data_IF_246116955059
#
_entry.id   IF_246116955059
#
_cell.length_a   1.000
_cell.length_b   1.000
_cell.length_c   1.000
_cell.angle_alpha   90.00
_cell.angle_beta   90.00
_cell.angle_gamma   90.00
#
_symmetry.space_group_name_H-M   'P 1'
#
loop_
_entity.id
_entity.type
_entity.pdbx_description
1 polymer ?
#
# COMPACT_ATOMS: atom_id res chain seq x y z
N UNK A 1 -1.32 -15.73 2.74
CA UNK A 1 -1.59 -14.64 2.19
C UNK A 1 0.27 -13.80 1.94
N UNK A 2 0.66 -13.86 1.06
CA UNK A 2 2.42 -13.26 0.47
C UNK A 2 1.78 -11.59 0.19
N UNK A 3 3.18 -10.77 0.62
CA UNK A 3 3.46 -9.89 0.16
C UNK A 3 4.65 -10.21 -0.91
N UNK A 4 4.39 -8.66 -1.41
CA UNK A 4 5.66 -8.49 -2.20
C UNK A 4 5.69 -6.91 -2.67
N UNK A 5 6.79 -6.27 -3.11
CA UNK A 5 6.53 -4.99 -3.43
C UNK A 5 6.09 -4.88 -4.96
N UNK A 6 5.24 -3.08 -5.25
CA UNK A 6 4.70 -2.94 -5.96
C UNK A 6 5.65 -2.51 -7.61
N UNK A 7 5.27 -3.08 -8.63
CA UNK A 7 5.81 -2.54 -9.92
C UNK A 7 4.88 -1.85 -10.17
N UNK A 8 5.94 -1.22 -11.53
CA UNK A 8 5.13 -0.56 -12.45
C UNK A 8 3.79 -0.98 -13.29
N UNK A 9 3.76 -2.36 -13.16
CA UNK A 9 2.45 -3.44 -14.14
C UNK A 9 1.77 -3.24 -12.95
N UNK A 10 1.27 -3.05 -11.29
CA UNK A 10 0.15 -2.71 -10.58
C UNK A 10 -0.66 -1.68 -10.98
N UNK A 11 -0.04 -0.36 -11.56
CA UNK A 11 -0.38 0.92 -11.16
C UNK A 11 -2.01 0.78 -11.82
N UNK A 12 -1.88 0.02 -13.45
CA UNK A 12 -3.72 -0.18 -13.89
C UNK A 12 -4.27 -0.61 -13.24
N UNK A 13 -4.15 -2.35 -12.55
CA UNK A 13 -5.11 -2.19 -11.60
C UNK A 13 -5.43 -1.38 -10.23
N UNK A 14 -4.57 -0.73 -9.94
CA UNK A 14 -4.59 0.33 -8.26
C UNK A 14 -5.64 1.14 -9.20
N UNK A 15 -5.63 1.89 -10.02
CA UNK A 15 -6.41 2.80 -10.67
C UNK A 15 -7.93 1.95 -10.74
N UNK A 16 -8.20 1.06 -11.42
CA UNK A 16 -9.54 -0.01 -11.37
C UNK A 16 -9.82 0.65 -9.40
N UNK A 17 -8.84 0.08 -8.80
CA UNK A 17 -9.69 0.17 -7.35
C UNK A 17 -10.08 1.52 -7.21
N UNK A 18 -8.94 2.37 -6.95
CA UNK A 18 -9.70 3.90 -6.50
C UNK A 18 -10.83 4.12 -7.20
N UNK A 19 -11.16 3.96 -9.00
CA UNK A 19 -12.28 4.32 -9.36
C UNK A 19 -13.59 3.82 -8.55
N UNK A 20 -13.54 2.28 -8.58
CA UNK A 20 -14.35 1.46 -7.87
C UNK A 20 -14.88 2.06 -6.22
N UNK A 21 -13.88 2.75 -6.01
CA UNK A 21 -13.92 3.19 -4.81
C UNK A 21 -15.03 4.60 -4.80
N UNK A 22 -14.44 5.31 -5.34
CA UNK A 22 -15.63 6.52 -5.77
C UNK A 22 -14.36 8.02 -5.82
N UNK A 23 -13.24 7.51 -6.09
CA UNK A 23 -12.41 8.48 -6.51
C UNK A 23 -12.29 9.37 -7.80
N UNK A 24 -12.26 10.31 -7.70
CA UNK A 24 -12.53 11.59 -9.12
C UNK A 24 -11.50 11.38 -10.25
N UNK A 25 -10.34 10.75 -10.01
CA UNK A 25 -9.24 10.62 -10.60
C UNK A 25 -8.09 9.58 -9.48
N UNK A 26 -6.98 9.02 -9.90
CA UNK A 26 -6.23 7.97 -9.63
C UNK A 26 -5.35 9.25 -9.18
N UNK A 27 -4.26 8.27 -8.26
CA UNK A 27 -3.11 9.05 -7.98
C UNK A 27 -2.45 9.13 -8.96
N UNK A 28 -1.38 10.33 -9.61
CA UNK A 28 -0.56 10.18 -10.76
C UNK A 28 0.33 9.31 -10.41
N UNK A 29 1.01 8.19 -11.44
CA UNK A 29 2.06 7.27 -10.72
C UNK A 29 3.33 7.94 -10.88
N UNK A 30 3.55 9.05 -11.08
CA UNK A 30 5.69 9.79 -10.70
C UNK A 30 5.01 10.36 -9.21
N UNK A 31 3.39 10.57 -9.04
CA UNK A 31 3.93 10.71 -7.48
C UNK A 31 3.26 9.47 -6.28
N UNK A 32 3.55 8.58 -7.00
CA UNK A 32 3.34 7.11 -5.65
C UNK A 32 5.12 6.94 -5.72
N UNK A 33 5.00 6.84 -4.26
CA UNK A 33 6.79 5.91 -3.70
C UNK A 33 6.88 4.96 -4.54
N UNK A 34 8.53 4.89 -4.83
CA UNK A 34 9.13 3.63 -5.06
C UNK A 34 8.72 2.59 -4.07
N UNK A 35 8.31 2.97 -2.99
CA UNK A 35 7.95 1.75 -1.66
C UNK A 35 6.46 1.66 -1.76
N UNK A 36 6.11 0.46 -2.06
CA UNK A 36 5.27 0.07 -1.95
C UNK A 36 4.41 -1.59 -1.98
N UNK A 37 3.66 -1.97 -1.21
CA UNK A 37 3.67 -3.37 -0.60
C UNK A 37 2.07 -3.29 -1.47
N UNK A 38 2.25 -4.66 -1.53
CA UNK A 38 1.55 -5.82 -2.26
C UNK A 38 0.59 -7.08 -1.17
N UNK A 39 -0.75 -6.87 -0.80
CA UNK A 39 -0.49 -8.73 -0.17
C UNK A 39 -1.81 -8.92 -0.99
N UNK A 40 -1.47 -10.43 -1.65
CA UNK A 40 -2.25 -10.76 -2.40
C UNK A 40 -2.39 -12.63 -1.55
N UNK A 41 -3.49 -13.39 -2.45
CA UNK A 41 -3.72 -15.00 -1.91
C UNK A 41 -4.28 -15.31 -3.22
N UNK A 42 -3.56 -16.33 -3.37
CA UNK A 42 -3.73 -17.45 -4.58
C UNK A 42 -3.94 -16.94 -5.63
N UNK A 43 -2.59 -15.68 -6.41
CA UNK A 43 -2.88 -14.81 -7.20
C UNK A 43 -3.79 -13.73 -7.36
N UNK A 44 -4.60 -13.44 -6.60
CA UNK A 44 -5.51 -12.48 -6.68
C UNK A 44 -4.73 -11.55 -5.55
N UNK A 45 -5.01 -10.27 -5.97
CA UNK A 45 -4.33 -8.94 -5.62
C UNK A 45 -5.64 -8.56 -4.37
N UNK A 46 -5.36 -7.75 -3.17
CA UNK A 46 -6.27 -7.74 -2.10
C UNK A 46 -5.87 -6.78 -1.63
N UNK A 47 -4.46 -5.96 -1.48
CA UNK A 47 -4.86 -4.49 -0.63
C UNK A 47 -3.52 -3.80 -1.23
N UNK A 48 -3.19 -2.84 -1.38
CA UNK A 48 -1.87 -2.26 -1.17
C UNK A 48 -1.67 -0.95 -0.47
N UNK A 49 -0.57 -0.44 0.04
CA UNK A 49 0.04 1.14 0.53
C UNK A 49 0.86 0.91 -0.18
N UNK A 50 1.52 2.14 0.28
CA UNK A 50 2.83 3.05 -0.06
C UNK A 50 3.11 3.96 1.32
N UNK A 51 4.48 3.80 1.44
CA UNK A 51 5.33 4.11 2.68
C UNK A 51 6.46 5.57 1.12
N UNK A 52 6.07 6.61 2.29
CA UNK A 52 6.56 7.63 1.59
C UNK A 52 8.49 8.48 3.26
N UNK A 53 9.21 8.29 2.50
CA UNK A 53 9.95 8.94 3.52
C UNK A 53 10.69 10.08 2.97
N UNK A 54 11.33 10.90 4.35
CA UNK A 54 12.54 11.47 3.78
C UNK A 54 13.63 11.60 4.47
N UNK A 55 14.49 12.36 3.75
CA UNK A 55 16.13 12.05 3.02
C UNK A 55 16.79 12.62 4.59
N UNK A 56 16.33 13.28 4.99
CA UNK A 56 17.09 13.84 5.92
C UNK A 56 16.67 13.71 7.68
N UNK A 57 15.70 12.94 7.88
CA UNK A 57 15.02 12.94 9.04
C UNK A 57 14.58 11.26 9.07
N UNK A 58 14.28 10.82 10.20
CA UNK A 58 13.75 9.47 10.58
C UNK A 58 12.35 9.48 10.73
N UNK A 59 11.61 9.87 9.24
CA UNK A 59 10.37 9.77 9.46
C UNK A 59 10.08 9.29 8.24
N UNK A 60 8.90 8.43 8.49
CA UNK A 60 8.15 8.60 7.60
C UNK A 60 6.59 8.42 6.88
N UNK A 61 5.78 8.22 6.13
CA UNK A 61 4.45 8.22 5.90
C UNK A 61 3.99 6.99 5.41
N UNK A 62 2.87 6.05 5.94
CA UNK A 62 2.50 5.33 5.20
C UNK A 62 0.90 6.09 4.89
N UNK A 63 0.75 6.22 3.41
CA UNK A 63 -0.17 6.56 2.65
C UNK A 63 -0.99 6.03 1.49
N UNK A 64 -1.84 6.57 0.83
CA UNK A 64 -2.80 5.79 -0.03
C UNK A 64 -3.22 4.37 -0.16
N UNK A 65 -3.58 3.54 1.15
CA UNK A 65 -4.09 2.34 1.01
C UNK A 65 -5.34 2.43 0.42
N UNK A 66 -5.33 1.26 -0.57
CA UNK A 66 -6.55 0.90 -1.20
C UNK A 66 -6.36 -0.47 -1.55
N UNK A 67 -8.05 -0.87 -1.48
CA UNK A 67 -8.07 -2.70 -1.17
C UNK A 67 -8.72 -3.05 -2.62
N UNK A 68 -8.78 -4.17 -3.02
CA UNK A 68 -9.87 -4.67 -4.39
C UNK A 68 -11.17 -4.80 -3.74
N UNK A 69 -12.06 -3.87 -4.22
CA UNK A 69 -13.31 -4.03 -4.05
C UNK A 69 -14.15 -5.42 -4.02
N UNK A 70 -13.47 -6.28 -4.67
CA UNK A 70 -14.19 -7.80 -4.96
C UNK A 70 -13.64 -8.56 -3.66
N UNK A 71 -12.87 -8.61 -2.51
CA UNK A 71 -12.21 -8.98 -1.14
C UNK A 71 -13.11 -8.14 -0.49
N UNK A 72 -13.88 -9.04 0.53
CA UNK A 72 -14.93 -8.46 1.97
C UNK A 72 -14.73 -9.46 3.19
N UNK A 73 -14.66 -8.53 3.77
CA UNK A 73 -14.81 -9.14 5.16
C UNK A 73 -13.52 -9.63 5.56
N UNK A 74 -13.35 -11.11 6.45
CA UNK A 74 -12.25 -11.17 7.29
C UNK A 74 -10.88 -11.44 6.19
N UNK A 75 -11.27 -11.96 4.97
CA UNK A 75 -10.05 -11.57 4.12
C UNK A 75 -8.85 -10.43 4.11
N UNK A 76 -9.95 -9.38 3.97
CA UNK A 76 -9.69 -7.71 3.31
C UNK A 76 -9.16 -7.79 4.71
N UNK A 77 -9.59 -7.46 6.21
CA UNK A 77 -9.13 -7.10 7.55
C UNK A 77 -8.02 -7.89 7.38
N UNK A 78 -7.69 -9.23 7.24
CA UNK A 78 -6.51 -9.49 7.53
C UNK A 78 -5.42 -8.93 6.36
N UNK A 79 -5.91 -8.88 5.36
CA UNK A 79 -4.64 -8.48 4.10
C UNK A 79 -4.24 -7.15 4.47
N UNK A 80 -4.92 -5.93 5.52
CA UNK A 80 -4.41 -5.06 5.95
C UNK A 80 -3.92 -5.09 6.94
N UNK A 81 -4.21 -5.91 7.94
CA UNK A 81 -3.39 -5.71 8.79
C UNK A 81 -1.82 -6.10 8.47
N UNK A 82 -1.95 -7.31 7.25
CA UNK A 82 -0.48 -7.57 7.24
C UNK A 82 0.72 -7.02 6.24
N UNK A 83 -0.35 -5.78 5.50
CA UNK A 83 0.27 -4.72 4.85
C UNK A 83 0.57 -3.94 6.24
N UNK A 84 0.01 -3.44 6.75
CA UNK A 84 0.70 -2.59 7.69
C UNK A 84 1.60 -3.15 8.80
N UNK A 85 1.70 -4.39 8.58
CA UNK A 85 3.08 -4.87 9.28
C UNK A 85 4.53 -5.11 8.49
N UNK A 86 4.25 -5.37 7.62
CA UNK A 86 5.10 -5.36 6.39
C UNK A 86 6.05 -3.95 5.63
N UNK A 87 4.95 -2.62 6.10
CA UNK A 87 5.03 -1.62 5.87
C UNK A 87 5.76 -1.04 7.21
N UNK A 88 5.45 -1.62 8.58
CA UNK A 88 6.17 -1.01 9.27
C UNK A 88 7.81 -1.87 9.53
N UNK A 89 7.86 -2.97 8.97
CA UNK A 89 9.12 -3.78 9.15
C UNK A 89 10.11 -3.07 8.00
N UNK A 90 9.49 -2.58 6.79
CA UNK A 90 10.42 -2.06 6.04
C UNK A 90 10.94 -0.77 6.39
N UNK A 91 9.92 0.12 7.32
CA UNK A 91 10.44 1.22 7.73
C UNK A 91 11.42 1.53 8.48
N UNK A 92 11.37 0.14 9.79
CA UNK A 92 12.12 -0.23 10.94
C UNK A 92 13.55 -0.35 9.95
N UNK A 93 13.40 -1.33 9.40
CA UNK A 93 14.96 -1.58 8.16
C UNK A 93 15.84 -0.60 7.56
N UNK A 94 14.87 0.78 7.39
CA UNK A 94 15.20 1.95 6.58
C UNK A 94 15.65 2.92 7.42
N UNK A 95 15.76 2.33 9.17
CA UNK A 95 15.92 3.74 9.39
C UNK A 95 14.84 4.45 10.44
N UNK A 96 13.39 4.19 10.20
CA UNK A 96 12.37 5.36 10.17
C UNK A 96 12.27 4.84 11.76
N UNK A 97 12.41 5.85 12.68
CA UNK A 97 11.93 5.75 13.92
C UNK A 97 9.94 6.67 14.18
N UNK A 98 9.73 7.28 13.53
CA UNK A 98 8.30 7.48 13.74
C UNK A 98 7.71 7.42 12.05
N UNK A 99 6.59 6.90 12.09
CA UNK A 99 5.62 6.41 10.84
C UNK A 99 4.23 6.66 11.42
N UNK A 100 4.31 8.07 10.88
CA UNK A 100 3.01 8.73 10.81
C UNK A 100 1.63 7.26 9.42
N UNK A 101 0.50 8.33 9.83
CA UNK A 101 -0.23 7.44 9.13
C UNK A 101 -1.54 8.68 8.52
N UNK A 102 -1.81 8.96 6.99
CA UNK A 102 -3.05 9.46 6.83
C UNK A 102 -4.25 8.54 6.56
N UNK A 103 -4.35 7.67 7.46
CA UNK A 103 -5.65 6.64 7.87
C UNK A 103 -6.67 7.71 8.67
#
# INVERSE_FOLDING_TARGET
MQTRRLSNDDYNELCQWWAAWGWEAPVPKDFLSDTGVMVSEENVNICAGFLYTISNAPVGWFTFPVSNPAIRGVARKKAIQIMISEIEKIAKDNGIKYLYSSL
#
